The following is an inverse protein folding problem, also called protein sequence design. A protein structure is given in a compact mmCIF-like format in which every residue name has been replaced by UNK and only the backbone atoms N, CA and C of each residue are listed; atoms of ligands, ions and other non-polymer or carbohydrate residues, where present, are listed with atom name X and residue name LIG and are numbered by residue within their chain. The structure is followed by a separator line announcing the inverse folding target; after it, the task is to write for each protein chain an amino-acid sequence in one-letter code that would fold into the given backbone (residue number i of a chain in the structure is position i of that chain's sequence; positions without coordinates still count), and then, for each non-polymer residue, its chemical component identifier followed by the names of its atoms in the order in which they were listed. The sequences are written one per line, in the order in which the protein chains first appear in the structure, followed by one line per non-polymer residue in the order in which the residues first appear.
data_IF_897555557257
#
_entry.id   IF_897555557257
#
_cell.length_a   1.000
_cell.length_b   1.000
_cell.length_c   1.000
_cell.angle_alpha   90.00
_cell.angle_beta   90.00
_cell.angle_gamma   90.00
#
_symmetry.space_group_name_H-M   'P 1'
#
loop_
_entity.id
_entity.type
_entity.pdbx_description
1 polymer ?
#
# COMPACT_ATOMS: atom_id res chain seq x y z
N UNK A 1 6.10 -4.44 -5.80
CA UNK A 1 5.43 -5.43 -4.64
C UNK A 1 7.24 -6.04 -4.48
N UNK A 2 7.24 -6.42 -3.64
CA UNK A 2 8.13 -7.70 -2.96
C UNK A 2 7.90 -8.60 -2.40
N UNK A 3 6.92 -9.05 -2.22
CA UNK A 3 6.39 -10.35 -1.45
C UNK A 3 6.26 -11.50 -2.73
N UNK A 4 6.69 -11.52 -4.19
CA UNK A 4 6.24 -12.35 -4.86
C UNK A 4 7.44 -13.74 -5.05
N UNK A 5 8.82 -13.28 -4.09
CA UNK A 5 10.14 -14.11 -3.92
C UNK A 5 9.81 -15.79 -3.36
N UNK A 6 10.10 -16.39 -3.96
CA UNK A 6 9.69 -18.10 -3.46
C UNK A 6 10.19 -18.62 -1.97
N UNK A 7 9.89 -18.96 -1.10
CA UNK A 7 11.01 -19.90 -0.40
C UNK A 7 11.49 -21.06 -0.86
N UNK A 8 12.69 -21.78 -0.50
CA UNK A 8 13.25 -22.87 -0.97
C UNK A 8 13.99 -23.47 0.04
N UNK A 9 13.88 -24.34 0.32
CA UNK A 9 14.10 -25.47 1.35
C UNK A 9 15.12 -26.71 1.20
N UNK A 10 16.15 -26.72 1.17
CA UNK A 10 16.82 -28.10 0.58
C UNK A 10 17.12 -28.74 2.34
N UNK A 11 17.06 -29.91 2.55
CA UNK A 11 17.37 -30.88 3.29
C UNK A 11 18.34 -31.72 3.10
N UNK A 12 19.09 -32.12 3.83
CA UNK A 12 20.23 -33.11 3.77
C UNK A 12 21.01 -33.35 2.42
N UNK A 13 21.32 -32.00 1.81
CA UNK A 13 22.36 -31.72 0.33
C UNK A 13 21.70 -32.02 -0.53
N UNK A 14 19.91 -32.14 -0.72
CA UNK A 14 19.33 -31.78 -1.78
C UNK A 14 19.75 -31.07 -3.11
N UNK A 15 19.89 -31.26 -4.19
CA UNK A 15 19.94 -30.45 -5.26
C UNK A 15 19.23 -29.71 -5.83
N UNK A 16 17.63 -30.26 -5.42
CA UNK A 16 16.68 -29.40 -5.44
C UNK A 16 15.28 -29.12 -4.40
N UNK A 17 15.25 -28.14 -4.23
CA UNK A 17 14.07 -28.17 -2.42
C UNK A 17 13.07 -28.76 -2.56
N UNK A 18 12.89 -29.71 -1.10
CA UNK A 18 12.03 -30.52 -0.96
C UNK A 18 10.77 -29.39 -0.64
N UNK A 19 10.92 -28.01 -0.80
CA UNK A 19 9.65 -27.62 0.21
C UNK A 19 10.08 -26.14 -1.20
N UNK A 20 9.20 -25.52 -1.88
CA UNK A 20 9.23 -24.73 -3.27
C UNK A 20 8.22 -24.11 -3.03
N UNK A 21 8.20 -23.01 -2.52
CA UNK A 21 7.23 -21.93 -2.36
C UNK A 21 6.65 -21.19 -3.77
N UNK A 22 5.69 -20.70 -3.47
CA UNK A 22 5.08 -19.45 -4.34
C UNK A 22 4.81 -17.68 -4.27
N UNK A 23 5.36 -17.41 -3.09
CA UNK A 23 5.49 -16.23 -2.92
C UNK A 23 5.80 -15.81 -1.70
N UNK A 24 6.58 -15.21 -1.08
CA UNK A 24 6.61 -14.59 0.03
C UNK A 24 5.28 -14.39 0.89
N UNK A 25 4.50 -13.75 0.56
CA UNK A 25 3.35 -13.31 0.72
C UNK A 25 2.43 -14.83 1.49
N UNK A 26 2.74 -15.38 0.42
CA UNK A 26 2.09 -16.90 0.34
C UNK A 26 2.67 -17.51 1.86
N UNK A 27 3.69 -17.39 1.50
CA UNK A 27 4.58 -18.30 2.64
C UNK A 27 4.27 -17.83 4.17
N UNK A 28 3.67 -16.77 4.37
CA UNK A 28 3.37 -16.25 5.93
C UNK A 28 1.52 -16.12 5.70
N UNK A 29 1.36 -16.31 4.76
CA UNK A 29 -0.39 -17.04 5.11
C UNK A 29 -1.45 -15.76 4.41
N UNK A 30 -0.86 -14.69 3.98
CA UNK A 30 -1.54 -13.93 3.06
C UNK A 30 -1.48 -13.52 1.73
N UNK A 31 -2.29 -12.60 1.01
CA UNK A 31 -2.39 -12.64 -0.74
C UNK A 31 -2.68 -11.28 -0.67
N UNK A 32 -2.72 -10.86 -2.12
CA UNK A 32 -3.15 -9.24 -2.81
C UNK A 32 -2.26 -8.73 -2.31
N UNK A 33 -1.15 -8.77 -1.61
CA UNK A 33 -0.68 -7.55 -1.16
C UNK A 33 -1.38 -6.70 0.10
N UNK A 34 -1.76 -7.67 0.58
CA UNK A 34 -3.04 -7.19 2.22
C UNK A 34 -1.80 -6.89 2.90
N UNK A 35 -1.97 -5.77 3.35
CA UNK A 35 -1.63 -4.49 4.33
C UNK A 35 -2.25 -4.64 5.38
N UNK A 36 -3.04 -5.46 5.63
CA UNK A 36 -3.98 -5.38 7.51
C UNK A 36 -2.97 -6.00 8.04
N UNK A 37 -3.08 -5.79 9.13
CA UNK A 37 -2.86 -6.27 10.49
C UNK A 37 -3.93 -7.53 10.86
N UNK A 38 -2.99 -8.66 10.96
CA UNK A 38 -3.27 -10.33 11.21
C UNK A 38 -2.77 -10.81 12.31
N UNK A 39 -3.53 -11.88 13.23
CA UNK A 39 -2.79 -12.53 14.27
C UNK A 39 -3.28 -14.08 14.62
N UNK A 40 -3.05 -14.89 14.18
CA UNK A 40 -3.05 -15.79 14.54
C UNK A 40 -1.92 -17.09 15.02
N UNK A 41 -2.46 -18.02 15.64
CA UNK A 41 -1.61 -18.86 15.98
C UNK A 41 0.05 -18.83 15.62
N UNK A 42 -0.16 -19.11 14.51
CA UNK A 42 0.98 -19.49 13.72
C UNK A 42 1.76 -18.59 12.44
N UNK A 43 0.96 -17.79 12.50
CA UNK A 43 1.40 -16.47 11.54
C UNK A 43 0.62 -15.43 12.13
N UNK A 44 1.35 -14.26 11.45
CA UNK A 44 1.05 -13.14 11.86
C UNK A 44 1.97 -11.70 10.40
N UNK A 45 1.05 -10.71 11.00
CA UNK A 45 1.59 -9.91 10.04
C UNK A 45 1.24 -8.16 11.16
N UNK A 46 2.16 -8.07 12.20
CA UNK A 46 1.66 -7.26 13.14
C UNK A 46 2.06 -5.59 12.25
N UNK A 47 2.67 -5.81 10.81
CA UNK A 47 2.68 -4.18 10.35
C UNK A 47 3.16 -4.34 8.72
N UNK A 48 2.51 -3.89 8.15
CA UNK A 48 2.15 -4.35 7.07
C UNK A 48 1.45 -2.44 5.91
N UNK A 49 2.57 -3.03 4.78
CA UNK A 49 2.58 -1.69 3.75
C UNK A 49 1.89 -2.60 2.64
N UNK A 50 0.57 -1.96 1.94
CA UNK A 50 0.35 -2.69 0.71
C UNK A 50 1.82 -2.68 -0.74
N UNK A 51 1.04 -2.73 -1.52
CA UNK A 51 1.68 -2.70 -2.41
C UNK A 51 1.60 -1.03 -3.17
N UNK A 52 2.94 -0.30 -3.81
CA UNK A 52 3.34 0.56 -4.41
C UNK A 52 3.42 1.34 -3.37
N UNK A 53 3.88 0.90 -2.17
CA UNK A 53 3.80 2.09 -1.06
C UNK A 53 5.02 2.19 -0.46
N UNK A 54 5.57 2.64 0.16
CA UNK A 54 6.92 2.85 0.93
C UNK A 54 6.54 2.83 2.43
N UNK A 55 7.18 1.90 3.09
CA UNK A 55 6.75 1.59 4.65
C UNK A 55 7.71 0.15 5.14
N UNK A 56 7.22 -0.03 6.06
CA UNK A 56 7.48 -1.26 7.22
C UNK A 56 6.49 -2.29 6.61
N UNK A 57 7.10 -3.45 6.96
CA UNK A 57 6.40 -4.98 6.98
C UNK A 57 7.12 -5.88 7.72
N UNK A 58 6.00 -6.11 8.58
CA UNK A 58 6.89 -7.58 9.55
C UNK A 58 5.66 -8.79 9.08
N UNK A 59 6.50 -9.77 9.35
CA UNK A 59 5.95 -11.06 8.57
C UNK A 59 6.26 -12.26 9.85
N UNK A 60 5.41 -13.10 10.40
CA UNK A 60 5.96 -14.36 11.69
C UNK A 60 5.52 -15.36 10.97
N UNK A 61 6.02 -16.49 11.17
CA UNK A 61 6.09 -17.64 10.62
C UNK A 61 6.26 -18.57 11.94
N UNK A 62 5.55 -19.36 12.44
CA UNK A 62 5.93 -20.42 13.58
C UNK A 62 5.52 -21.69 13.17
N UNK A 63 6.23 -22.70 12.55
CA UNK A 63 6.29 -23.84 12.11
C UNK A 63 6.03 -25.28 13.23
N UNK A 64 5.40 -24.77 14.25
CA UNK A 64 5.29 -25.56 15.30
C UNK A 64 4.18 -27.18 14.77
N UNK A 65 3.23 -27.48 13.76
CA UNK A 65 2.56 -28.35 13.50
C UNK A 65 3.57 -28.95 11.83
N UNK A 66 4.09 -28.12 11.52
CA UNK A 66 4.50 -28.46 10.21
C UNK A 66 6.00 -27.94 9.87
N UNK A 67 6.25 -28.61 11.20
CA UNK A 67 8.18 -28.34 11.37
C UNK A 67 9.36 -29.40 10.38
N UNK A 68 10.29 -28.56 9.99
CA UNK A 68 10.54 -29.32 8.23
C UNK A 68 12.10 -29.74 9.74
N UNK A 69 11.93 -31.66 9.37
CA UNK A 69 13.21 -32.11 9.78
C UNK A 69 14.15 -32.42 8.98
N UNK A 70 15.29 -32.38 9.29
CA UNK A 70 16.63 -32.63 8.95
C UNK A 70 18.07 -33.44 9.84
N UNK A 71 18.59 -34.20 8.65
CA UNK A 71 19.54 -35.06 9.95
C UNK A 71 20.69 -34.43 9.74
N UNK A 72 21.61 -33.53 8.76
CA UNK A 72 22.69 -33.34 8.60
C UNK A 72 22.65 -31.88 7.89
N UNK A 73 22.25 -31.29 7.11
CA UNK A 73 22.12 -29.74 7.26
C UNK A 73 20.30 -29.32 6.66
N UNK A 74 20.51 -28.02 6.77
CA UNK A 74 19.18 -27.35 6.39
C UNK A 74 19.58 -26.18 6.00
N UNK A 75 19.23 -26.12 4.48
CA UNK A 75 19.09 -24.64 3.71
C UNK A 75 18.30 -24.13 3.66
N UNK A 76 17.77 -22.49 4.01
CA UNK A 76 16.40 -22.62 4.07
C UNK A 76 16.51 -20.68 3.22
N UNK A 77 16.24 -20.76 2.04
CA UNK A 77 16.34 -19.79 1.26
C UNK A 77 15.39 -18.69 1.00
N UNK A 78 15.18 -17.65 1.33
CA UNK A 78 14.33 -16.70 0.71
C UNK A 78 14.72 -15.66 -0.03
N UNK A 79 13.73 -16.16 -1.53
CA UNK A 79 13.91 -15.31 -2.98
C UNK A 79 13.92 -13.90 -2.22
N UNK A 80 14.93 -12.63 -3.11
CA UNK A 80 14.56 -11.80 -3.02
C UNK A 80 13.80 -11.51 -4.51
N UNK A 81 12.67 -11.15 -4.78
CA UNK A 81 12.11 -10.51 -5.86
C UNK A 81 11.17 -9.11 -5.57
N UNK A 82 11.64 -8.37 -6.10
CA UNK A 82 10.67 -6.87 -6.80
C UNK A 82 10.46 -6.92 -7.97
N UNK A 83 9.52 -6.45 -8.31
CA UNK A 83 9.13 -6.23 -9.90
C UNK A 83 9.42 -4.49 -10.75
N UNK A 84 9.70 -3.86 -9.64
CA UNK A 84 10.59 -2.80 -10.25
C UNK A 84 12.55 -2.37 -9.35
N UNK A 85 12.69 -1.42 -10.01
CA UNK A 85 14.46 -1.16 -9.15
C UNK A 85 14.00 -0.02 -8.52
N UNK A 86 14.25 -0.81 -7.24
CA UNK A 86 14.21 0.15 -5.80
C UNK A 86 15.23 -0.42 -4.35
N UNK A 87 15.40 0.04 -3.47
CA UNK A 87 16.08 -0.42 -2.16
C UNK A 87 14.97 -0.67 -1.40
N UNK A 88 15.41 -1.71 -0.56
CA UNK A 88 14.80 -2.19 0.76
C UNK A 88 15.71 -2.59 1.84
N UNK A 89 15.54 -2.97 2.98
CA UNK A 89 15.85 -3.60 3.63
C UNK A 89 15.74 -4.50 4.06
N UNK A 90 16.00 -5.76 4.01
CA UNK A 90 15.24 -7.09 3.63
C UNK A 90 16.34 -7.85 5.00
N UNK A 91 14.96 -8.34 6.17
CA UNK A 91 15.74 -9.05 7.29
C UNK A 91 15.50 -10.10 7.64
N UNK A 92 15.84 -11.48 7.05
CA UNK A 92 14.84 -12.83 7.43
C UNK A 92 15.56 -13.38 8.71
N UNK A 93 14.80 -13.30 9.71
CA UNK A 93 15.31 -14.09 10.74
C UNK A 93 14.94 -15.85 11.05
N UNK A 94 15.53 -16.68 10.98
CA UNK A 94 15.07 -18.05 10.89
C UNK A 94 15.45 -18.35 12.90
N UNK A 95 14.78 -19.77 13.29
CA UNK A 95 14.87 -20.26 14.35
C UNK A 95 14.96 -21.79 14.64
N UNK A 96 16.04 -22.54 14.64
CA UNK A 96 16.00 -23.73 14.74
C UNK A 96 16.42 -24.68 15.67
N UNK A 97 16.09 -25.92 15.98
CA UNK A 97 17.15 -26.67 16.55
C UNK A 97 17.85 -27.29 15.95
N UNK A 98 19.40 -27.23 16.80
CA UNK A 98 19.90 -28.32 16.60
C UNK A 98 20.81 -29.15 17.55
N UNK A 99 20.90 -30.58 17.51
CA UNK A 99 22.14 -31.35 18.29
C UNK A 99 23.19 -30.56 18.82
N UNK A 100 24.37 -30.65 20.18
CA UNK A 100 25.00 -29.90 20.16
C UNK A 100 26.46 -30.31 19.14
N UNK A 101 26.75 -28.91 18.89
CA UNK A 101 27.94 -29.73 17.49
C UNK A 101 27.67 -28.91 16.33
N UNK A 102 26.45 -28.68 16.69
CA UNK A 102 25.74 -27.84 15.19
C UNK A 102 26.46 -27.08 14.96
N UNK A 103 26.42 -26.37 13.30
CA UNK A 103 27.10 -25.15 13.19
C UNK A 103 26.04 -24.67 12.06
N UNK A 104 26.04 -22.95 11.72
CA UNK A 104 25.78 -22.21 10.91
C UNK A 104 26.57 -21.38 10.29
N UNK A 105 26.29 -21.30 9.30
CA UNK A 105 26.96 -20.27 8.08
C UNK A 105 27.04 -19.01 8.27
N UNK A 106 26.60 -18.51 8.97
CA UNK A 106 26.04 -17.04 9.66
C UNK A 106 27.02 -16.29 11.17
N UNK A 107 27.60 -15.63 10.63
CA UNK A 107 28.18 -15.22 12.19
C UNK A 107 27.32 -14.29 12.87
N UNK A 108 26.77 -13.91 14.13
CA UNK A 108 26.45 -12.76 14.67
C UNK A 108 26.84 -11.38 14.30
N UNK A 109 25.68 -11.04 13.53
CA UNK A 109 26.16 -9.60 13.38
C UNK A 109 25.33 -8.47 14.36
N UNK A 110 26.01 -8.33 15.21
CA UNK A 110 25.36 -7.54 16.17
C UNK A 110 25.43 -6.24 16.00
N UNK A 111 25.97 -5.58 15.29
CA UNK A 111 25.77 -4.17 14.51
C UNK A 111 24.22 -3.95 13.81
N UNK A 112 24.05 -5.19 13.16
CA UNK A 112 22.92 -5.33 12.20
C UNK A 112 21.78 -5.30 13.00
N UNK A 113 21.42 -5.76 14.71
CA UNK A 113 20.25 -6.34 15.40
C UNK A 113 20.39 -4.63 16.27
N UNK A 114 20.86 -3.63 16.05
CA UNK A 114 20.70 -1.88 16.32
C UNK A 114 20.33 -0.77 15.25
N UNK A 115 19.98 -1.71 13.95
CA UNK A 115 19.08 -0.84 12.87
C UNK A 115 18.48 -0.33 13.41
N UNK A 116 18.40 1.02 13.08
CA UNK A 116 16.94 2.00 13.70
C UNK A 116 15.93 1.12 12.81
N UNK A 117 15.04 0.66 12.84
CA UNK A 117 14.12 0.00 12.44
C UNK A 117 12.76 1.08 12.27
N UNK A 118 12.69 1.12 10.69
CA UNK A 118 11.31 1.60 10.24
C UNK A 118 10.25 2.50 10.54
N UNK A 119 10.44 3.23 9.45
CA UNK A 119 9.37 4.69 9.63
C UNK A 119 8.16 3.98 9.38
N UNK A 120 7.47 4.51 9.71
CA UNK A 120 6.23 4.44 9.17
C UNK A 120 5.67 5.15 7.78
N UNK A 121 4.85 5.10 6.93
CA UNK A 121 4.74 5.21 5.85
C UNK A 121 4.51 6.66 6.03
N UNK A 122 4.37 7.23 6.83
CA UNK A 122 4.26 8.97 7.41
C UNK A 122 5.16 9.47 7.37
N UNK A 123 6.30 8.12 7.84
CA UNK A 123 7.92 9.24 7.80
C UNK A 123 8.61 9.23 6.74
N UNK A 124 8.04 8.03 5.34
CA UNK A 124 8.89 8.02 4.63
C UNK A 124 7.98 9.14 3.41
N UNK A 125 7.50 9.24 3.55
CA UNK A 125 6.18 9.84 2.64
C UNK A 125 5.52 11.18 2.86
N UNK A 126 5.34 12.18 2.21
CA UNK A 126 5.34 13.25 3.08
C UNK A 126 3.60 13.88 2.74
N UNK A 127 2.64 13.78 3.01
CA UNK A 127 1.11 14.58 2.65
C UNK A 127 1.26 16.28 2.78
N UNK A 128 2.25 16.56 2.44
CA UNK A 128 2.56 17.75 2.38
C UNK A 128 2.30 18.17 0.83
N UNK A 129 1.79 19.42 0.31
CA UNK A 129 1.72 19.77 -0.95
C UNK A 129 3.42 20.48 -1.33
N UNK A 130 3.66 19.78 -2.17
CA UNK A 130 5.04 19.92 -2.80
C UNK A 130 5.79 21.55 -2.96
N UNK A 131 6.99 21.64 -3.25
CA UNK A 131 7.12 22.61 -4.34
C UNK A 131 6.69 23.23 -5.16
N UNK A 132 5.54 22.26 -6.13
CA UNK A 132 5.19 22.48 -7.53
C UNK A 132 4.04 22.85 -6.99
N UNK A 133 3.10 23.04 -5.80
CA UNK A 133 1.90 22.91 -5.32
C UNK A 133 1.25 21.95 -5.52
N UNK A 134 1.47 20.42 -5.60
CA UNK A 134 1.25 18.77 -5.43
C UNK A 134 1.35 18.62 -4.46
N UNK A 135 0.09 17.59 -4.47
CA UNK A 135 0.36 16.27 -3.58
C UNK A 135 -0.38 15.05 -4.17
N UNK A 136 0.17 13.87 -4.18
CA UNK A 136 -0.16 12.91 -4.69
C UNK A 136 -1.67 12.13 -3.80
N UNK A 137 -2.47 11.60 -4.44
CA UNK A 137 -3.64 11.08 -3.68
C UNK A 137 -3.18 9.78 -3.17
N UNK A 138 -2.46 8.97 -2.89
CA UNK A 138 -1.60 7.65 -2.61
C UNK A 138 -1.26 8.29 -1.07
N UNK A 139 -0.52 9.27 -1.24
CA UNK A 139 0.22 9.83 0.17
C UNK A 139 -0.44 10.61 0.77
N UNK A 140 -1.61 11.06 0.93
CA UNK A 140 -2.86 11.74 1.71
C UNK A 140 -2.79 10.75 2.95
N UNK A 141 -3.36 11.55 4.25
CA UNK A 141 -4.19 10.78 4.69
C UNK A 141 -5.51 10.22 4.85
N UNK A 142 -5.60 8.77 4.47
CA UNK A 142 -6.85 8.37 4.03
C UNK A 142 -7.54 8.19 5.56
N UNK A 143 -8.94 8.34 5.34
CA UNK A 143 -9.66 7.16 6.00
C UNK A 143 -10.71 7.41 5.60
N UNK A 144 -11.57 5.88 5.42
CA UNK A 144 -13.00 5.69 5.28
C UNK A 144 -13.95 5.31 5.98
N UNK A 145 -15.11 5.58 5.79
CA UNK A 145 -16.20 4.96 6.53
C UNK A 145 -16.89 3.94 6.39
N UNK A 146 -16.57 3.91 4.82
CA UNK A 146 -17.36 1.62 4.44
C UNK A 146 -16.19 2.13 3.02
N UNK A 147 -16.16 0.59 2.16
CA UNK A 147 -15.28 0.44 1.34
C UNK A 147 -13.88 -0.14 1.66
N UNK A 148 -13.35 0.39 0.65
CA UNK A 148 -11.80 -0.55 0.95
C UNK A 148 -10.40 0.87 0.02
N UNK A 149 -10.04 1.03 0.37
CA UNK A 149 -9.26 2.34 0.03
C UNK A 149 -7.52 1.27 -0.54
N UNK A 150 -6.66 1.65 -1.17
CA UNK A 150 -5.75 1.34 -1.95
C UNK A 150 -5.26 1.93 -2.90
N UNK A 151 -3.57 1.62 -3.12
CA UNK A 151 -3.13 2.00 -3.76
C UNK A 151 -3.14 1.03 -5.17
N UNK A 152 -3.10 1.90 -6.41
CA UNK A 152 -3.21 1.28 -7.57
C UNK A 152 -2.04 1.65 -8.34
N UNK A 153 -1.76 0.56 -9.50
CA UNK A 153 -0.72 0.78 -10.47
C UNK A 153 -1.15 0.13 -11.87
N UNK A 154 -1.54 0.85 -12.96
CA UNK A 154 -1.78 0.33 -14.44
C UNK A 154 -0.68 1.05 -15.00
N UNK A 155 0.34 -0.28 -15.78
CA UNK A 155 1.31 0.32 -16.30
C UNK A 155 0.59 1.55 -17.49
N UNK A 156 -0.07 1.22 -18.05
CA UNK A 156 -0.20 2.04 -19.01
C UNK A 156 -0.93 3.60 -19.05
N UNK A 157 -1.40 3.64 -17.78
CA UNK A 157 -1.92 4.89 -17.06
C UNK A 157 -0.75 5.90 -16.64
N UNK A 158 -0.39 6.88 -17.42
CA UNK A 158 0.34 8.30 -16.86
C UNK A 158 -0.42 8.66 -15.93
N UNK A 159 -0.29 7.93 -14.78
CA UNK A 159 -0.48 8.67 -13.27
C UNK A 159 0.58 9.15 -12.94
N UNK A 160 0.55 10.33 -11.66
CA UNK A 160 1.37 10.85 -11.20
C UNK A 160 2.13 9.77 -10.59
N UNK A 161 3.69 9.51 -10.13
CA UNK A 161 4.08 9.04 -9.42
C UNK A 161 4.23 7.33 -9.90
N UNK A 162 3.07 7.18 -11.34
CA UNK A 162 2.94 6.08 -11.87
C UNK A 162 2.21 5.11 -10.80
N UNK A 163 1.08 6.08 -9.57
CA UNK A 163 0.22 5.26 -8.94
C UNK A 163 -0.85 6.12 -8.83
N UNK A 164 -1.97 5.86 -7.97
CA UNK A 164 -2.98 6.20 -7.68
C UNK A 164 -3.65 6.14 -6.55
N UNK A 165 -4.34 7.11 -5.21
CA UNK A 165 -5.38 6.24 -4.71
C UNK A 165 -6.78 5.89 -5.41
N UNK A 166 -6.99 4.82 -4.73
CA UNK A 166 -8.61 3.91 -5.40
C UNK A 166 -9.25 3.68 -4.34
N UNK A 167 -10.26 4.05 -4.18
CA UNK A 167 -11.20 3.95 -3.32
C UNK A 167 -12.45 2.64 -3.98
N UNK A 168 -12.68 1.48 -3.33
CA UNK A 168 -13.53 0.66 -4.00
C UNK A 168 -14.45 0.18 -2.85
N UNK A 169 -15.56 -0.37 -3.17
CA UNK A 169 -16.47 -1.42 -2.68
C UNK A 169 -17.28 -0.36 -1.79
N UNK A 170 -16.98 0.78 -1.84
CA UNK A 170 -18.16 2.31 -1.33
C UNK A 170 -19.19 2.11 -1.46
N UNK A 171 -20.48 2.25 -0.84
CA UNK A 171 -21.77 2.43 -0.71
C UNK A 171 -22.39 4.05 -0.64
N UNK A 172 -23.47 4.64 -1.33
CA UNK A 172 -24.12 5.67 -1.33
C UNK A 172 -24.03 6.23 0.21
N UNK A 173 -23.42 7.58 0.07
CA UNK A 173 -22.76 7.92 1.68
C UNK A 173 -21.86 7.73 2.61
N UNK A 174 -21.17 6.86 2.07
CA UNK A 174 -19.91 6.73 2.44
C UNK A 174 -19.02 8.07 2.08
N UNK A 175 -17.54 8.04 3.16
CA UNK A 175 -16.79 8.69 3.17
C UNK A 175 -15.45 8.61 3.22
N UNK A 176 -14.61 9.43 2.45
CA UNK A 176 -13.42 9.02 1.60
C UNK A 176 -12.77 10.33 2.47
N UNK A 177 -12.15 10.48 3.45
CA UNK A 177 -11.08 11.67 3.97
C UNK A 177 -10.01 11.74 3.60
N UNK A 178 -9.68 12.76 3.08
CA UNK A 178 -8.26 12.43 1.86
C UNK A 178 -7.30 13.89 3.18
N UNK A 179 -6.68 13.81 3.56
CA UNK A 179 -5.99 14.88 4.86
C UNK A 179 -4.52 15.16 3.87
N UNK A 180 -4.54 16.39 3.32
CA UNK A 180 -2.93 16.87 3.19
C UNK A 180 -2.88 18.01 4.04
N UNK A 181 -1.52 18.65 3.78
CA UNK A 181 -0.77 19.63 4.36
C UNK A 181 -0.39 20.64 3.78
N UNK A 182 -0.52 22.31 4.15
CA UNK A 182 -0.19 23.16 3.19
C UNK A 182 0.52 24.15 4.16
N UNK A 183 1.76 24.59 3.75
CA UNK A 183 2.64 25.63 4.76
C UNK A 183 2.07 26.60 5.02
N UNK A 184 1.57 27.69 4.35
CA UNK A 184 1.16 28.75 4.51
C UNK A 184 -0.37 28.79 4.23
N UNK A 185 -1.04 29.73 5.50
CA UNK A 185 -2.71 29.82 4.98
C UNK A 185 -2.94 30.73 4.09
N UNK A 186 -4.36 30.93 3.36
CA UNK A 186 -4.33 31.40 2.10
C UNK A 186 -5.37 31.08 0.85
N UNK A 187 -5.80 31.68 0.02
CA UNK A 187 -6.37 31.17 -1.06
C UNK A 187 -5.69 30.78 -1.94
N UNK A 188 -6.46 29.73 -2.52
CA UNK A 188 -5.94 28.92 -3.50
C UNK A 188 -6.57 28.47 -4.60
N UNK A 189 -5.96 28.06 -5.95
CA UNK A 189 -6.86 27.84 -6.85
C UNK A 189 -6.51 25.86 -7.11
N UNK A 190 -7.31 25.26 -6.29
CA UNK A 190 -7.56 23.85 -6.17
C UNK A 190 -7.96 23.20 -7.17
N UNK A 191 -7.09 22.28 -7.58
CA UNK A 191 -7.28 21.19 -8.58
C UNK A 191 -7.44 20.16 -8.09
N UNK A 192 -8.16 18.76 -8.41
CA UNK A 192 -7.79 17.35 -8.22
C UNK A 192 -7.70 16.68 -10.15
N UNK A 193 -6.71 15.81 -10.11
CA UNK A 193 -6.88 14.87 -10.84
C UNK A 193 -7.50 13.64 -10.89
N UNK A 194 -8.38 13.15 -11.22
CA UNK A 194 -9.44 12.15 -11.36
C UNK A 194 -9.04 11.05 -12.00
N UNK A 195 -8.81 9.31 -12.73
CA UNK A 195 -9.08 8.51 -13.52
C UNK A 195 -10.58 8.79 -13.51
N UNK A 196 -10.67 8.22 -14.95
CA UNK A 196 -12.25 8.14 -15.79
C UNK A 196 -12.30 6.81 -16.21
N UNK A 197 -13.39 5.96 -15.86
CA UNK A 197 -13.41 5.00 -16.32
C UNK A 197 -15.18 4.25 -16.08
N UNK A 198 -15.15 3.15 -17.20
CA UNK A 198 -16.21 2.33 -17.03
C UNK A 198 -17.04 2.18 -15.80
N UNK A 199 -16.25 1.96 -14.79
CA UNK A 199 -16.39 1.37 -13.63
C UNK A 199 -16.16 2.19 -12.21
N UNK A 200 -16.43 3.32 -13.09
CA UNK A 200 -16.25 4.44 -11.99
C UNK A 200 -17.91 5.55 -11.67
N UNK A 201 -17.90 5.68 -10.69
CA UNK A 201 -18.71 6.26 -10.35
C UNK A 201 -18.59 8.02 -9.75
N UNK A 202 -20.17 8.05 -9.29
CA UNK A 202 -20.27 9.26 -8.94
C UNK A 202 -20.25 9.83 -7.59
N UNK A 203 -18.92 11.14 -6.92
CA UNK A 203 -19.11 11.64 -5.64
C UNK A 203 -19.28 12.99 -5.63
N UNK A 204 -19.92 13.62 -4.30
CA UNK A 204 -19.43 14.98 -3.93
C UNK A 204 -18.34 15.56 -3.31
N UNK A 205 -17.71 16.64 -3.24
CA UNK A 205 -16.57 17.33 -2.49
C UNK A 205 -16.99 17.98 -2.02
N UNK A 206 -16.10 17.83 -0.55
CA UNK A 206 -15.96 18.88 0.48
C UNK A 206 -14.77 19.13 0.66
N UNK A 207 -14.53 20.64 1.13
CA UNK A 207 -12.92 20.84 1.72
C UNK A 207 -13.14 21.49 3.08
N UNK A 208 -12.66 21.10 4.20
CA UNK A 208 -12.47 21.52 5.17
C UNK A 208 -14.04 21.26 6.07
N UNK A 209 -14.87 20.44 6.04
CA UNK A 209 -16.21 20.59 6.09
C UNK A 209 -17.20 21.53 4.80
N UNK A 210 -16.70 22.08 4.20
CA UNK A 210 -17.45 23.10 3.33
C UNK A 210 -17.97 22.68 1.73
N UNK A 211 -19.36 22.33 1.46
CA UNK A 211 -19.68 21.66 0.13
C UNK A 211 -18.56 22.69 -1.12
N UNK A 212 -18.08 22.14 -2.02
CA UNK A 212 -17.33 22.68 -2.90
C UNK A 212 -18.32 21.90 -4.49
N UNK A 213 -18.60 21.09 -4.20
CA UNK A 213 -19.00 20.43 -5.25
C UNK A 213 -20.24 19.87 -5.19
N UNK A 214 -21.61 19.63 -5.89
CA UNK A 214 -22.60 18.77 -5.20
C UNK A 214 -22.16 17.50 -5.99
N UNK A 215 -21.72 17.07 -7.37
CA UNK A 215 -21.14 15.85 -7.92
C UNK A 215 -20.44 16.38 -8.90
N UNK A 216 -19.85 14.86 -9.01
CA UNK A 216 -18.85 15.02 -9.76
C UNK A 216 -18.76 13.62 -10.44
N UNK A 217 -18.91 13.19 -11.98
CA UNK A 217 -19.35 12.01 -12.29
C UNK A 217 -17.83 11.56 -13.16
N UNK A 218 -17.42 10.83 -12.59
CA UNK A 218 -16.19 9.98 -13.08
C UNK A 218 -16.18 8.55 -14.23
N UNK A 219 -17.97 8.59 -14.55
CA UNK A 219 -18.07 7.67 -15.96
C UNK A 219 -17.05 8.13 -16.63
N UNK A 220 -16.65 7.26 -17.73
CA UNK A 220 -16.10 7.30 -19.00
C UNK A 220 -16.20 5.65 -19.56
N UNK A 221 -16.47 5.65 -21.07
CA UNK A 221 -16.46 4.50 -22.19
C UNK A 221 -15.10 4.04 -21.60
N UNK A 222 -13.70 4.69 -21.45
CA UNK A 222 -12.72 4.26 -21.94
C UNK A 222 -11.83 4.66 -20.56
N UNK A 223 -11.21 4.06 -20.11
CA UNK A 223 -10.27 4.91 -19.15
C UNK A 223 -9.04 5.74 -19.55
N UNK A 224 -9.15 6.65 -18.86
CA UNK A 224 -8.61 8.34 -19.50
C UNK A 224 -8.76 8.79 -17.50
N UNK A 225 -8.05 10.23 -17.85
CA UNK A 225 -7.80 11.04 -17.05
C UNK A 225 -8.92 12.60 -16.98
N UNK A 226 -9.72 12.80 -16.05
CA UNK A 226 -10.12 14.33 -15.90
C UNK A 226 -9.36 14.76 -14.79
N UNK A 227 -9.27 16.22 -15.17
CA UNK A 227 -8.95 17.24 -13.95
C UNK A 227 -10.21 17.98 -13.99
N UNK A 228 -10.48 17.98 -12.21
CA UNK A 228 -11.70 18.98 -11.99
C UNK A 228 -11.20 20.20 -11.27
N UNK A 229 -11.79 20.96 -11.56
CA UNK A 229 -11.81 22.32 -10.55
C UNK A 229 -12.36 22.33 -9.49
N UNK A 230 -11.38 22.70 -8.42
CA UNK A 230 -12.54 22.76 -7.30
C UNK A 230 -12.88 24.65 -6.87
N UNK A 231 -12.46 25.53 -7.87
CA UNK A 231 -12.20 26.72 -7.25
C UNK A 231 -11.48 27.58 -6.64
N UNK A 232 -11.43 28.47 -6.19
CA UNK A 232 -10.36 29.31 -4.87
C UNK A 232 -11.14 29.42 -3.69
N UNK A 233 -10.63 28.05 -3.09
CA UNK A 233 -10.61 28.03 -1.93
C UNK A 233 -9.59 28.54 -0.99
N UNK A 234 -9.98 28.99 0.76
CA UNK A 234 -9.44 29.56 1.15
C UNK A 234 -8.17 27.95 2.12
N UNK A 235 -7.67 27.54 2.84
CA UNK A 235 -6.94 26.46 3.00
C UNK A 235 -6.22 27.25 4.25
N UNK A 236 -6.12 26.73 5.63
CA UNK A 236 -5.93 26.69 6.67
C UNK A 236 -3.91 26.70 6.78
N UNK A 237 -2.84 27.21 7.34
CA UNK A 237 -1.71 26.81 7.55
C UNK A 237 -1.91 24.97 8.57
N UNK A 238 -1.32 24.24 7.97
CA UNK A 238 -1.42 22.56 8.45
C UNK A 238 -2.13 22.18 7.72
N UNK A 239 -2.73 21.04 8.23
CA UNK A 239 -4.10 19.82 7.84
C UNK A 239 -4.98 20.51 7.54
N UNK A 240 -5.14 20.07 6.30
CA UNK A 240 -6.77 20.36 5.24
C UNK A 240 -7.22 19.31 5.15
N UNK A 241 -8.49 18.80 4.50
CA UNK A 241 -9.29 17.75 4.16
C UNK A 241 -9.73 18.03 2.76
N UNK A 242 -9.66 16.62 2.03
CA UNK A 242 -10.62 16.72 1.13
C UNK A 242 -11.82 15.89 1.29
N UNK A 243 -12.55 16.01 1.05
CA UNK A 243 -13.80 14.62 1.52
C UNK A 243 -14.55 14.42 -0.08
N UNK A 244 -14.77 13.08 0.16
CA UNK A 244 -15.37 12.63 -1.36
C UNK A 244 -16.37 11.70 -0.60
N UNK A 245 -17.42 12.40 -1.01
CA UNK A 245 -18.55 11.51 -0.82
C UNK A 245 -19.39 10.23 -1.81
N UNK A 246 -19.70 9.21 -1.81
CA UNK A 246 -20.03 8.27 -2.67
C UNK A 246 -21.44 8.47 -2.90
N UNK A 247 -21.96 8.83 -4.05
CA UNK A 247 -23.26 8.86 -4.79
C UNK A 247 -23.26 8.14 -5.38
N UNK A 248 -24.96 7.93 -5.67
CA UNK A 248 -25.35 6.84 -6.59
C UNK A 248 -24.40 6.75 -8.37
N UNK A 249 -24.12 5.87 -8.70
CA UNK A 249 -23.34 5.71 -9.67
C UNK A 249 -24.26 6.30 -11.43
N UNK A 250 -23.13 6.20 -11.98
CA UNK A 250 -24.09 6.97 -13.43
C UNK A 250 -24.70 5.45 -14.35
N UNK A 251 -25.91 5.50 -14.98
CA UNK A 251 -26.66 4.55 -14.89
C UNK A 251 -25.54 3.60 -16.18
N UNK A 252 -24.65 3.88 -16.92
CA UNK A 252 -23.91 3.27 -17.67
C UNK A 252 -22.60 2.39 -16.86
N UNK A 253 -22.05 3.20 -15.43
CA UNK A 253 -21.29 2.62 -15.17
C UNK A 253 -21.68 1.23 -14.64
N UNK A 254 -20.76 0.39 -14.77
CA UNK A 254 -20.46 -1.16 -13.77
C UNK A 254 -20.09 -1.36 -12.53
N UNK A 255 -19.30 -0.16 -11.85
CA UNK A 255 -19.29 -0.12 -10.53
C UNK A 255 -19.12 1.62 -10.15
N UNK A 256 -18.67 1.54 -9.11
CA UNK A 256 -18.88 2.79 -8.36
C UNK A 256 -17.44 3.41 -7.79
N UNK A 257 -16.03 3.05 -8.31
CA UNK A 257 -14.80 3.05 -8.14
C UNK A 257 -14.53 4.44 -8.14
N UNK A 258 -13.86 5.49 -7.15
CA UNK A 258 -13.15 6.17 -7.38
C UNK A 258 -11.32 6.55 -7.39
N UNK A 259 -10.81 6.86 -8.18
CA UNK A 259 -9.79 7.16 -8.37
C UNK A 259 -9.36 8.52 -8.13
N UNK A 260 -8.44 8.64 -7.22
CA UNK A 260 -7.53 10.15 -7.47
C UNK A 260 -6.21 9.86 -7.89
N UNK A 261 -5.30 10.71 -8.12
CA UNK A 261 -3.88 10.94 -8.83
C UNK A 261 -3.25 11.74 -7.72
N UNK A 262 -3.92 12.72 -7.88
CA UNK A 262 -2.84 13.93 -7.53
C UNK A 262 -4.11 15.49 -6.79
N UNK A 263 -3.65 15.96 -5.86
CA UNK A 263 -4.40 17.46 -6.21
C UNK A 263 -3.47 18.69 -6.31
N UNK A 264 -3.41 19.73 -6.40
CA UNK A 264 -2.99 20.58 -6.73
C UNK A 264 -3.59 22.23 -6.42
N UNK A 265 -2.36 22.78 -5.54
CA UNK A 265 -3.02 24.08 -4.63
C UNK A 265 -2.71 25.23 -5.48
#
# INVERSE_FOLDING_TARGET
WWGEGDEKVYIDGESFPSHFGTGTEDYYGYAWCMPNFFEHPFIAQPDGTGAYQPGHVANLRYRGLDGITFKKSLVFDMEFWHQSATYVNYAPTTYWYMLPGGKTNRKPEEKMAVIDIAKHKNDLVSNSVDKNGKVEGEFMNISVTGGMERTQCIPEMNWSNGVQFIWRESRKGDCANLGFVVDEGGKYSVKCRFTIAPDYGRFSVEVNESPVLPSVDTYNSKLSMMTVELGILELKKGENFLKLVQLDKNEKAVNSLIGLDYLTV
#
